data_IF_616432458965
#
_entry.id   IF_616432458965
#
_cell.length_a   1.000
_cell.length_b   1.000
_cell.length_c   1.000
_cell.angle_alpha   90.00
_cell.angle_beta   90.00
_cell.angle_gamma   90.00
#
_symmetry.space_group_name_H-M   'P 1'
#
loop_
_entity.id
_entity.type
_entity.pdbx_description
1 polymer ?
#
# COMPACT_ATOMS: atom_id res chain seq x y z
N UNK A 1 18.48 -3.09 -6.61
CA UNK A 1 19.02 -2.49 -5.67
C UNK A 1 17.93 -1.15 -5.47
N UNK A 2 17.31 -1.24 -4.24
CA UNK A 2 16.52 -0.13 -4.09
C UNK A 2 17.28 1.40 -4.53
N UNK A 3 17.57 2.67 -5.22
CA UNK A 3 18.05 3.62 -5.28
C UNK A 3 18.10 4.58 -4.17
N UNK A 4 18.74 5.12 -3.38
CA UNK A 4 18.76 5.91 -1.95
C UNK A 4 17.59 6.99 -3.25
N UNK A 5 16.88 7.53 -2.53
CA UNK A 5 15.83 8.44 -3.26
C UNK A 5 16.01 9.59 -2.45
N UNK A 6 16.81 10.47 -3.51
CA UNK A 6 17.06 11.90 -3.18
C UNK A 6 16.14 12.87 -2.74
N UNK A 7 16.36 13.26 -2.06
CA UNK A 7 15.15 14.81 -1.08
C UNK A 7 15.08 16.13 -2.16
N UNK A 8 14.17 15.91 -2.36
CA UNK A 8 13.55 17.18 -3.79
C UNK A 8 13.41 18.30 -2.93
N UNK A 9 13.87 19.40 -2.82
CA UNK A 9 13.20 20.57 -2.08
C UNK A 9 11.91 21.41 -2.45
N UNK A 10 11.03 21.35 -1.78
CA UNK A 10 9.56 21.70 -2.23
C UNK A 10 9.17 22.67 -1.15
N UNK A 11 8.77 24.02 -1.88
CA UNK A 11 8.21 25.28 -1.44
C UNK A 11 6.78 25.20 -1.01
N UNK A 12 6.55 25.32 -0.11
CA UNK A 12 4.29 25.30 -0.13
C UNK A 12 4.19 25.90 0.72
N UNK A 13 3.04 26.86 0.52
CA UNK A 13 2.09 27.80 0.77
C UNK A 13 1.06 27.53 2.09
N UNK A 14 1.32 27.53 3.25
CA UNK A 14 0.46 27.30 4.56
C UNK A 14 -0.07 28.43 4.92
N UNK A 15 -1.54 28.22 5.28
CA UNK A 15 -2.15 29.11 6.48
C UNK A 15 -1.47 29.41 7.74
N UNK A 16 -1.93 30.46 8.47
CA UNK A 16 -1.23 30.23 9.68
C UNK A 16 -1.95 29.91 10.91
N UNK A 17 -3.02 28.91 10.55
CA UNK A 17 -3.46 28.10 11.16
C UNK A 17 -3.25 26.94 10.98
N UNK A 18 -2.64 26.38 9.69
CA UNK A 18 -2.63 25.29 9.57
C UNK A 18 -0.74 24.89 10.24
N UNK A 19 -0.17 25.99 9.62
CA UNK A 19 1.04 26.16 10.64
C UNK A 19 1.16 25.66 11.97
N UNK A 20 0.48 26.30 12.78
CA UNK A 20 -0.28 26.11 14.35
C UNK A 20 -0.23 24.29 14.52
N UNK A 21 -1.07 23.92 13.80
CA UNK A 21 -1.82 22.83 13.96
C UNK A 21 -0.09 21.33 13.62
N UNK A 22 0.20 21.98 12.48
CA UNK A 22 1.17 20.77 12.01
C UNK A 22 2.58 21.19 12.88
N UNK A 23 2.70 22.46 14.39
CA UNK A 23 3.94 22.34 15.17
C UNK A 23 3.23 21.48 15.81
N UNK A 24 2.51 21.82 16.66
CA UNK A 24 1.62 20.67 17.30
C UNK A 24 1.68 19.44 17.19
N UNK A 25 1.27 19.12 16.03
CA UNK A 25 1.33 17.90 15.81
C UNK A 25 2.63 17.07 15.29
N UNK A 26 3.56 18.22 15.25
CA UNK A 26 4.61 16.98 15.14
C UNK A 26 5.83 17.22 16.59
N UNK A 27 5.51 18.26 17.54
CA UNK A 27 5.38 17.71 19.01
C UNK A 27 4.98 16.68 19.65
N UNK A 28 3.86 16.37 19.30
CA UNK A 28 3.44 15.16 19.90
C UNK A 28 3.83 13.74 19.38
N UNK A 29 4.29 14.38 18.21
CA UNK A 29 4.58 12.95 17.55
C UNK A 29 5.85 12.35 17.80
N UNK A 30 6.63 13.59 18.12
CA UNK A 30 7.92 13.68 18.51
C UNK A 30 8.96 13.87 16.78
N UNK A 31 8.56 14.17 15.84
CA UNK A 31 9.11 14.02 14.50
C UNK A 31 9.24 15.44 14.40
N UNK A 32 9.88 15.67 13.45
CA UNK A 32 10.54 16.73 12.79
C UNK A 32 8.98 17.26 11.56
N UNK A 33 8.76 18.60 11.19
CA UNK A 33 7.82 18.83 10.55
C UNK A 33 7.61 18.68 9.11
N UNK A 34 8.77 18.59 8.48
CA UNK A 34 9.38 17.98 7.34
C UNK A 34 8.95 16.54 7.58
N UNK A 35 9.30 15.47 8.45
CA UNK A 35 9.02 14.34 8.41
C UNK A 35 7.34 13.78 8.65
N UNK A 36 6.49 14.81 9.21
CA UNK A 36 5.20 14.80 9.15
C UNK A 36 4.64 14.82 7.81
N UNK A 37 4.96 15.82 7.35
CA UNK A 37 4.54 16.52 6.34
C UNK A 37 4.92 14.91 5.05
N UNK A 38 6.27 14.49 5.19
CA UNK A 38 6.42 13.74 4.10
C UNK A 38 5.06 12.31 3.89
N UNK A 39 5.07 12.24 5.56
CA UNK A 39 4.60 10.50 6.39
C UNK A 39 2.67 11.05 6.02
N UNK A 40 2.06 11.92 5.65
CA UNK A 40 0.71 12.84 5.34
C UNK A 40 0.66 12.33 4.09
N UNK A 41 1.52 13.19 3.10
CA UNK A 41 1.86 13.07 2.02
C UNK A 41 1.57 11.72 1.06
N UNK A 42 2.64 10.89 1.79
CA UNK A 42 2.73 9.26 1.74
C UNK A 42 1.33 8.76 1.58
N UNK A 43 0.51 8.63 2.72
CA UNK A 43 -0.52 8.48 3.09
C UNK A 43 -1.45 8.82 1.69
N UNK A 44 -1.67 9.61 1.88
CA UNK A 44 -2.69 10.57 0.79
C UNK A 44 -2.71 10.03 -0.47
N UNK A 45 -0.92 9.67 -1.27
CA UNK A 45 -1.25 8.93 -2.09
C UNK A 45 -1.32 7.54 -2.24
N UNK A 46 -0.84 7.26 -1.42
CA UNK A 46 -1.47 6.16 -1.30
C UNK A 46 -2.93 5.74 -1.21
N UNK A 47 -3.64 5.96 -0.70
CA UNK A 47 -4.79 6.05 -0.08
C UNK A 47 -5.05 6.30 -1.63
N UNK A 48 -4.85 7.09 -2.73
CA UNK A 48 -5.39 7.28 -4.11
C UNK A 48 -4.88 6.31 -4.83
N UNK A 49 -4.07 5.69 -4.57
CA UNK A 49 -3.82 4.84 -5.47
C UNK A 49 -4.54 3.29 -5.32
N UNK A 50 -4.85 3.36 -4.18
CA UNK A 50 -5.99 1.68 -4.23
C UNK A 50 -7.56 2.36 -4.80
N UNK A 51 -7.57 3.48 -4.49
CA UNK A 51 -8.52 3.92 -5.49
C UNK A 51 -8.69 4.05 -6.99
N UNK A 52 -7.85 3.69 -7.96
CA UNK A 52 -7.80 3.81 -9.10
C UNK A 52 -7.66 2.10 -9.30
N UNK A 53 -8.58 1.33 -10.64
CA UNK A 53 -8.92 0.25 -11.06
C UNK A 53 -7.52 -0.50 -11.27
N UNK A 54 -6.53 0.56 -12.63
CA UNK A 54 -5.27 0.14 -12.74
C UNK A 54 -4.59 -0.15 -11.39
N UNK A 55 -4.32 0.26 -10.18
CA UNK A 55 -3.72 -0.41 -9.53
C UNK A 55 -4.00 -1.43 -8.76
N UNK A 56 -5.37 -1.59 -8.55
CA UNK A 56 -5.65 -3.20 -8.47
C UNK A 56 -5.53 -4.28 -9.53
N UNK A 57 -5.84 -4.05 -10.55
CA UNK A 57 -5.33 -4.77 -11.61
C UNK A 57 -3.95 -5.60 -11.48
N UNK A 58 -2.95 -3.96 -11.13
CA UNK A 58 -1.60 -4.48 -11.15
C UNK A 58 -0.97 -5.20 -9.60
N UNK A 59 -1.51 -5.52 -8.58
CA UNK A 59 -1.66 -5.49 -7.62
C UNK A 59 -2.14 -7.17 -7.56
N UNK A 60 -3.45 -7.40 -7.88
CA UNK A 60 -3.67 -8.69 -8.27
C UNK A 60 -3.34 -9.72 -9.46
N UNK A 61 -2.73 -8.61 -10.13
CA UNK A 61 -1.68 -9.37 -11.21
C UNK A 61 0.03 -9.93 -10.85
N UNK A 62 0.29 -9.05 -9.35
CA UNK A 62 1.36 -9.40 -9.17
C UNK A 62 1.01 -11.02 -7.91
N UNK A 63 -0.07 -10.70 -7.61
CA UNK A 63 -0.85 -12.22 -6.75
C UNK A 63 -1.02 -12.58 -7.26
N UNK A 64 -1.31 -12.85 -8.64
CA UNK A 64 -1.45 -14.27 -9.54
C UNK A 64 -0.45 -15.18 -10.10
N UNK A 65 -0.18 -16.35 -9.37
CA UNK A 65 0.95 -17.14 -9.45
C UNK A 65 1.49 -17.10 -8.06
N UNK A 66 0.95 -16.59 -7.04
CA UNK A 66 1.44 -16.51 -5.55
C UNK A 66 1.49 -18.47 -5.17
N UNK A 67 0.35 -18.70 -5.62
CA UNK A 67 0.35 -20.13 -5.35
C UNK A 67 0.25 -21.27 -6.60
N UNK A 68 0.45 -20.98 -7.48
CA UNK A 68 0.57 -21.80 -8.79
C UNK A 68 1.93 -22.23 -8.35
N UNK A 69 3.19 -22.31 -8.39
CA UNK A 69 4.34 -22.88 -8.34
C UNK A 69 4.12 -24.02 -6.13
N UNK A 70 2.82 -23.97 -5.98
CA UNK A 70 2.93 -24.78 -4.34
C UNK A 70 3.61 -26.15 -3.94
N UNK A 71 4.12 -26.34 -4.72
CA UNK A 71 4.17 -27.69 -4.48
C UNK A 71 3.73 -28.82 -3.18
N UNK A 72 3.25 -27.94 -1.42
CA UNK A 72 2.99 -28.59 -0.75
C UNK A 72 1.49 -28.53 -0.38
N UNK A 73 0.66 -27.54 -1.23
CA UNK A 73 -0.42 -27.76 -1.85
C UNK A 73 -1.09 -28.93 -2.57
N UNK A 74 -2.19 -29.94 -2.16
CA UNK A 74 -3.40 -30.78 -2.06
C UNK A 74 -4.12 -30.34 -4.07
N UNK A 75 -3.52 -31.36 -4.57
CA UNK A 75 -4.26 -31.37 -6.02
C UNK A 75 -5.64 -30.31 -6.02
N UNK A 76 -5.68 -29.14 -6.51
CA UNK A 76 -7.11 -28.62 -6.55
C UNK A 76 -8.25 -29.22 -7.39
N UNK A 77 -7.61 -29.55 -8.86
CA UNK A 77 -8.40 -30.22 -9.72
C UNK A 77 -9.11 -31.54 -9.19
N UNK A 78 -7.95 -32.59 -8.48
CA UNK A 78 -8.67 -33.80 -7.64
C UNK A 78 -9.43 -33.55 -6.45
N UNK A 79 -9.22 -32.03 -5.47
CA UNK A 79 -10.23 -31.91 -4.90
C UNK A 79 -11.44 -31.54 -5.25
N UNK A 80 -11.94 -30.56 -6.41
CA UNK A 80 -12.86 -30.01 -6.69
C UNK A 80 -13.66 -31.32 -7.30
N UNK A 81 -12.86 -32.45 -8.00
CA UNK A 81 -13.76 -33.20 -8.81
C UNK A 81 -14.59 -34.22 -7.58
N UNK A 82 -13.68 -34.69 -6.53
CA UNK A 82 -14.16 -35.67 -5.04
C UNK A 82 -15.78 -34.86 -5.00
N UNK A 83 -15.48 -32.76 -4.53
CA UNK A 83 -16.66 -32.43 -4.52
C UNK A 83 -17.83 -32.98 -5.54
N UNK A 84 -17.41 -32.74 -6.98
CA UNK A 84 -18.48 -33.15 -7.84
C UNK A 84 -19.14 -34.29 -8.24
N UNK A 85 -18.66 -35.24 -7.25
CA UNK A 85 -19.34 -36.78 -7.87
C UNK A 85 -20.17 -36.89 -6.43
N UNK A 86 -21.39 -37.92 -7.60
CA UNK A 86 -22.78 -37.84 -6.69
C UNK A 86 -22.46 -38.68 -5.86
N UNK A 87 -22.57 -38.30 -4.49
CA UNK A 87 -22.71 -39.40 -3.09
C UNK A 87 -24.02 -40.23 -3.16
N UNK A 88 -23.98 -41.57 -4.20
CA UNK A 88 -24.74 -42.14 -3.80
C UNK A 88 -24.11 -43.15 -2.62
#
# INVERSE_FOLDING_TARGET
MQQPSTLARTQIYLTQSQQVRLADASRRAAVTKSELIRLAVDQFLDQQATTSPASKAQRLAGLAGLWADRDDMADPGAYVRTLRMPRF
#
